data_IF_416291714629
#
_entry.id   IF_416291714629
#
_cell.length_a   1.000
_cell.length_b   1.000
_cell.length_c   1.000
_cell.angle_alpha   90.00
_cell.angle_beta   90.00
_cell.angle_gamma   90.00
#
_symmetry.space_group_name_H-M   'P 1'
#
loop_
_entity.id
_entity.type
_entity.pdbx_description
1 polymer ?
#
# COMPACT_ATOMS: atom_id res chain seq x y z
N UNK A 1 -37.67 26.43 22.16
CA UNK A 1 -36.70 24.89 22.22
C UNK A 1 -35.32 25.13 21.27
N UNK A 2 -33.96 25.08 22.09
CA UNK A 2 -33.04 25.00 21.59
C UNK A 2 -32.61 23.72 20.44
N UNK A 3 -32.40 24.40 19.27
CA UNK A 3 -32.12 23.14 18.54
C UNK A 3 -30.59 22.96 18.50
N UNK A 4 -30.19 21.83 18.94
CA UNK A 4 -28.99 21.11 19.06
C UNK A 4 -28.76 20.29 17.57
N UNK A 5 -27.04 20.38 17.45
CA UNK A 5 -27.02 19.84 16.24
C UNK A 5 -25.40 19.51 16.58
N UNK A 6 -25.35 18.47 15.66
CA UNK A 6 -24.64 17.57 16.09
C UNK A 6 -23.34 17.45 14.75
N UNK A 7 -22.00 17.24 15.17
CA UNK A 7 -20.85 16.97 14.37
C UNK A 7 -21.15 15.75 13.12
N UNK A 8 -20.58 16.11 12.07
CA UNK A 8 -20.63 14.76 10.89
C UNK A 8 -19.04 13.93 11.25
N UNK A 9 -18.19 14.93 11.69
CA UNK A 9 -16.50 14.55 11.87
C UNK A 9 -15.98 14.07 12.98
N UNK A 10 -16.46 14.36 13.98
CA UNK A 10 -16.33 13.73 15.55
C UNK A 10 -17.80 13.19 16.21
N UNK A 11 -17.41 12.08 16.84
CA UNK A 11 -18.81 11.73 17.99
C UNK A 11 -19.45 12.73 19.20
N UNK A 12 -18.60 13.95 18.78
CA UNK A 12 -19.30 14.77 19.65
C UNK A 12 -20.30 15.34 19.30
N UNK A 13 -21.35 15.25 20.03
CA UNK A 13 -23.20 15.67 19.61
C UNK A 13 -23.61 16.58 20.90
N UNK A 14 -24.76 17.29 20.51
CA UNK A 14 -24.95 18.60 21.02
C UNK A 14 -24.96 20.11 21.41
N UNK A 15 -24.54 20.66 19.86
CA UNK A 15 -24.18 22.31 19.92
C UNK A 15 -24.67 22.65 19.81
N UNK A 16 -25.23 24.03 20.62
CA UNK A 16 -26.32 24.69 20.77
C UNK A 16 -26.45 26.00 19.44
N UNK A 17 -27.37 25.18 18.27
CA UNK A 17 -27.17 26.18 17.07
C UNK A 17 -28.34 27.27 17.98
N UNK A 18 -28.12 28.38 18.47
CA UNK A 18 -28.74 29.31 18.63
C UNK A 18 -28.89 30.50 17.81
N UNK A 19 -29.90 30.65 17.12
CA UNK A 19 -29.98 32.01 15.95
C UNK A 19 -29.33 33.04 16.73
N UNK A 20 -29.69 33.22 17.67
CA UNK A 20 -29.09 34.86 18.82
C UNK A 20 -28.52 34.54 19.97
N UNK A 21 -27.35 34.32 19.59
CA UNK A 21 -25.83 34.07 20.04
C UNK A 21 -24.71 33.16 19.37
N UNK A 22 -23.61 33.55 19.71
CA UNK A 22 -22.71 33.31 19.27
C UNK A 22 -22.04 31.75 18.99
N UNK A 23 -21.43 31.93 17.50
CA UNK A 23 -20.70 31.10 17.05
C UNK A 23 -19.67 30.43 17.64
N UNK A 24 -19.10 31.03 18.29
CA UNK A 24 -17.63 30.94 19.03
C UNK A 24 -17.41 29.33 19.46
N UNK A 25 -18.71 28.84 19.76
CA UNK A 25 -18.11 27.57 20.56
C UNK A 25 -18.25 26.26 19.75
N UNK A 26 -19.05 26.71 18.15
CA UNK A 26 -18.74 26.08 17.31
C UNK A 26 -17.36 26.21 16.01
N UNK A 27 -16.97 27.66 16.31
CA UNK A 27 -15.93 28.08 15.66
C UNK A 27 -14.62 27.42 16.26
N UNK A 28 -14.55 27.53 17.67
CA UNK A 28 -13.60 26.68 18.21
C UNK A 28 -13.27 24.87 18.36
N UNK A 29 -14.65 24.62 18.26
CA UNK A 29 -14.97 23.23 17.86
C UNK A 29 -14.18 22.67 16.61
N UNK A 30 -14.52 23.71 15.57
CA UNK A 30 -13.51 23.31 14.41
C UNK A 30 -12.50 23.77 14.33
N UNK A 31 -11.90 24.56 14.92
CA UNK A 31 -10.60 24.42 15.78
C UNK A 31 -9.93 23.64 15.81
N UNK A 32 -10.52 22.76 16.80
CA UNK A 32 -9.90 21.86 17.74
C UNK A 32 -10.39 20.44 17.07
N UNK A 33 -11.26 20.27 16.18
CA UNK A 33 -11.36 19.03 15.80
C UNK A 33 -10.53 18.11 15.00
N UNK A 34 -9.97 17.21 15.71
CA UNK A 34 -8.86 16.37 15.37
C UNK A 34 -9.47 15.50 14.14
N UNK A 35 -10.29 15.04 13.88
CA UNK A 35 -11.25 14.35 13.01
C UNK A 35 -11.49 15.24 11.74
N UNK A 36 -11.53 16.53 11.56
CA UNK A 36 -11.89 17.27 10.60
C UNK A 36 -10.37 17.02 9.99
N UNK A 37 -9.46 16.83 10.21
CA UNK A 37 -7.99 16.75 9.54
C UNK A 37 -8.56 15.47 8.90
N UNK A 38 -8.52 15.48 7.80
CA UNK A 38 -8.12 14.38 7.06
C UNK A 38 -6.68 15.36 6.11
N UNK A 39 -5.60 14.31 6.98
CA UNK A 39 -4.31 15.29 6.43
C UNK A 39 -3.82 14.80 5.18
N UNK A 40 -4.76 14.25 4.16
CA UNK A 40 -4.25 13.41 3.09
C UNK A 40 -5.61 13.43 1.86
N UNK A 41 -6.00 14.92 1.58
CA UNK A 41 -6.49 14.77 0.12
C UNK A 41 -6.42 13.43 -0.46
N UNK A 42 -7.29 13.27 -0.33
CA UNK A 42 -7.17 11.74 -1.23
C UNK A 42 -7.04 11.90 -2.72
N UNK A 43 -5.77 11.39 -3.57
CA UNK A 43 -5.54 11.78 -4.82
C UNK A 43 -6.17 11.09 -6.06
N UNK A 44 -7.22 11.81 -6.78
CA UNK A 44 -7.82 11.49 -7.63
C UNK A 44 -6.99 10.99 -8.71
N UNK A 45 -6.79 9.71 -9.01
CA UNK A 45 -6.55 8.53 -10.32
C UNK A 45 -7.52 8.90 -11.10
N UNK A 46 -6.99 8.69 -12.46
CA UNK A 46 -7.71 8.18 -13.80
C UNK A 46 -7.23 6.64 -13.87
N UNK A 47 -8.63 5.42 -13.85
CA UNK A 47 -8.42 4.39 -14.04
C UNK A 47 -8.29 4.13 -15.39
N UNK A 48 -7.53 3.40 -16.35
CA UNK A 48 -7.23 2.87 -17.74
C UNK A 48 -8.68 2.85 -18.66
N UNK A 49 -9.38 2.43 -17.48
CA UNK A 49 -11.24 2.56 -18.21
C UNK A 49 -11.67 4.15 -17.91
N UNK A 50 -11.32 5.06 -17.66
CA UNK A 50 -11.58 6.49 -17.93
C UNK A 50 -12.34 6.63 -16.56
N UNK A 51 -12.41 5.33 -15.79
CA UNK A 51 -12.93 6.23 -14.39
C UNK A 51 -12.42 6.92 -13.23
N UNK A 52 -12.79 7.54 -12.78
CA UNK A 52 -12.31 8.87 -11.27
C UNK A 52 -12.14 7.62 -10.49
N UNK A 53 -10.68 7.39 -9.96
CA UNK A 53 -10.60 6.36 -8.51
C UNK A 53 -9.57 7.53 -7.66
N UNK A 54 -9.59 6.84 -6.44
CA UNK A 54 -8.86 7.26 -5.34
C UNK A 54 -7.56 6.62 -5.36
N UNK A 55 -6.42 7.17 -5.36
CA UNK A 55 -5.11 6.79 -5.70
C UNK A 55 -4.83 7.04 -4.16
N UNK A 56 -4.05 5.89 -3.72
CA UNK A 56 -3.31 6.22 -2.42
C UNK A 56 -1.97 5.83 -2.52
N UNK A 57 -0.73 6.28 -2.19
CA UNK A 57 0.49 5.76 -2.96
C UNK A 57 0.59 4.83 -1.40
N UNK A 58 0.86 3.61 -1.94
CA UNK A 58 2.24 2.87 -0.50
C UNK A 58 3.22 2.49 -1.38
N UNK A 59 4.20 3.25 0.09
CA UNK A 59 5.53 2.94 -0.58
C UNK A 59 6.13 1.42 -0.71
N UNK A 60 5.36 0.50 0.40
CA UNK A 60 5.55 -0.79 0.31
C UNK A 60 5.24 -1.46 -0.75
N UNK A 61 4.28 -1.45 -1.66
CA UNK A 61 4.10 -1.85 -2.92
C UNK A 61 5.27 -1.54 -4.18
N UNK A 62 5.08 -0.29 -4.00
CA UNK A 62 6.55 0.36 -5.21
C UNK A 62 7.75 -0.10 -4.78
N UNK A 63 7.79 -0.86 -3.89
CA UNK A 63 9.20 -1.04 -2.86
C UNK A 63 9.20 -2.88 -3.94
N UNK A 64 7.92 -3.18 -3.70
CA UNK A 64 7.76 -4.82 -3.97
C UNK A 64 7.85 -4.62 -5.75
N UNK A 65 7.39 -4.35 -6.63
CA UNK A 65 7.56 -3.92 -7.75
C UNK A 65 9.19 -3.61 -8.11
N UNK A 66 9.22 -2.94 -7.42
CA UNK A 66 10.86 -2.62 -7.99
C UNK A 66 11.86 -3.53 -7.51
N UNK A 67 11.77 -4.34 -6.52
CA UNK A 67 12.48 -5.37 -6.57
C UNK A 67 12.47 -6.96 -7.16
N UNK A 68 10.77 -6.90 -7.94
CA UNK A 68 10.38 -7.66 -9.37
C UNK A 68 11.32 -7.34 -10.29
N UNK A 69 11.02 -5.86 -10.71
CA UNK A 69 11.70 -5.09 -11.74
C UNK A 69 13.66 -5.76 -11.35
N UNK A 70 13.79 -5.49 -10.68
CA UNK A 70 15.55 -6.09 -10.46
C UNK A 70 15.83 -7.79 -10.51
N UNK A 71 14.76 -8.52 -10.10
CA UNK A 71 15.29 -9.73 -10.07
C UNK A 71 14.90 -10.29 -11.34
N UNK A 72 13.75 -9.71 -12.10
CA UNK A 72 13.40 -10.26 -13.32
C UNK A 72 14.57 -9.62 -14.64
N UNK A 73 15.06 -8.73 -14.74
CA UNK A 73 15.91 -7.97 -15.15
C UNK A 73 17.96 -8.32 -15.40
N UNK A 74 17.47 -8.93 -14.15
CA UNK A 74 19.36 -9.67 -13.83
C UNK A 74 20.39 -8.85 -13.59
N UNK A 75 19.93 -7.52 -13.53
CA UNK A 75 21.02 -6.56 -13.89
C UNK A 75 21.52 -6.07 -12.63
N UNK A 76 22.38 -6.60 -11.94
CA UNK A 76 23.13 -6.27 -11.08
C UNK A 76 23.43 -4.62 -10.64
N UNK A 77 24.17 -4.11 -11.80
CA UNK A 77 23.87 -2.79 -11.68
C UNK A 77 22.31 -1.69 -11.34
N UNK A 78 21.57 -2.40 -10.87
CA UNK A 78 20.51 -1.28 -10.72
C UNK A 78 20.45 -0.86 -9.00
N UNK A 79 20.73 -1.84 -8.27
CA UNK A 79 21.37 -1.64 -6.63
C UNK A 79 21.55 0.13 -6.55
N UNK A 80 22.56 0.46 -7.26
CA UNK A 80 23.27 2.01 -7.31
C UNK A 80 22.73 2.42 -8.03
N UNK A 81 21.60 2.42 -9.66
CA UNK A 81 20.83 3.31 -10.31
C UNK A 81 19.72 3.73 -9.51
N UNK A 82 19.18 3.08 -8.28
CA UNK A 82 18.22 4.24 -7.54
C UNK A 82 18.93 5.17 -6.80
N UNK A 83 19.92 4.88 -6.52
CA UNK A 83 20.59 6.26 -5.48
C UNK A 83 20.96 7.48 -5.81
N UNK A 84 21.25 7.21 -7.91
CA UNK A 84 21.68 8.42 -8.57
C UNK A 84 20.41 9.64 -8.56
N UNK A 85 21.54 10.88 -8.32
CA UNK A 85 20.71 11.87 -8.31
C UNK A 85 19.90 12.15 -9.59
N UNK A 86 20.30 12.06 -10.67
CA UNK A 86 18.94 11.83 -11.92
C UNK A 86 18.08 11.37 -11.52
N UNK A 87 18.42 9.79 -10.90
CA UNK A 87 16.67 9.07 -10.82
C UNK A 87 16.05 9.53 -9.64
N UNK A 88 16.82 10.10 -8.31
CA UNK A 88 15.99 11.02 -7.73
C UNK A 88 14.90 12.25 -7.73
N UNK A 89 16.32 12.95 -8.57
CA UNK A 89 15.88 14.06 -9.15
C UNK A 89 14.28 13.96 -10.62
N UNK A 90 14.35 12.59 -11.23
CA UNK A 90 13.46 12.18 -11.93
C UNK A 90 11.86 11.63 -11.09
N UNK A 91 12.73 11.09 -10.26
CA UNK A 91 11.21 10.62 -9.64
C UNK A 91 10.58 11.47 -9.03
N UNK A 92 11.19 12.69 -7.92
CA UNK A 92 10.43 13.82 -7.26
C UNK A 92 10.02 14.67 -8.41
N UNK A 93 9.88 14.56 -9.50
CA UNK A 93 9.73 15.65 -10.52
C UNK A 93 8.58 14.90 -11.24
N UNK A 94 8.37 13.57 -11.04
CA UNK A 94 7.26 12.89 -11.84
C UNK A 94 6.07 12.15 -10.28
N UNK A 95 6.48 12.54 -9.20
CA UNK A 95 5.44 11.85 -7.95
C UNK A 95 5.69 12.82 -7.03
N UNK A 96 6.52 13.59 -6.88
CA UNK A 96 6.29 14.27 -6.02
C UNK A 96 7.27 13.70 -4.99
N UNK A 97 7.18 14.42 -3.45
CA UNK A 97 7.77 13.94 -2.12
C UNK A 97 7.33 12.72 -1.50
N UNK A 98 6.00 12.51 -2.34
CA UNK A 98 5.51 10.85 -2.00
C UNK A 98 6.58 10.14 -2.22
N UNK A 99 7.57 9.86 -3.01
CA UNK A 99 8.13 9.01 -3.22
C UNK A 99 9.52 8.92 -2.60
N UNK A 100 9.32 8.06 -1.34
CA UNK A 100 11.14 7.92 -0.89
C UNK A 100 12.05 7.28 -1.70
N UNK A 101 13.26 7.27 -2.45
CA UNK A 101 13.52 5.95 -2.88
C UNK A 101 14.64 5.56 -1.85
N UNK A 102 14.16 3.90 -1.66
CA UNK A 102 15.18 3.17 -0.73
C UNK A 102 16.59 2.87 -1.29
N UNK A 103 17.24 2.84 -0.02
CA UNK A 103 18.47 2.52 -0.13
C UNK A 103 18.86 1.63 -0.72
N UNK A 104 20.22 1.22 -1.14
CA UNK A 104 20.72 -0.21 -1.59
C UNK A 104 20.62 -1.19 -0.78
N UNK A 105 20.68 -1.26 0.74
CA UNK A 105 21.26 -1.98 1.51
C UNK A 105 19.52 -2.44 2.14
N UNK A 106 18.42 -1.90 1.89
CA UNK A 106 17.03 -1.76 1.90
C UNK A 106 16.64 -2.45 0.69
N UNK A 107 17.05 -2.04 -0.25
CA UNK A 107 16.73 -3.13 -1.66
C UNK A 107 17.00 -4.05 -1.55
N UNK A 108 18.49 -4.84 -0.83
CA UNK A 108 19.37 -5.89 -1.21
C UNK A 108 18.60 -6.93 0.16
N UNK A 109 18.10 -6.16 1.20
CA UNK A 109 17.32 -7.12 2.37
C UNK A 109 15.78 -7.27 1.75
N UNK A 110 15.28 -6.49 1.17
CA UNK A 110 14.03 -7.27 0.43
C UNK A 110 14.23 -8.16 -0.73
N UNK A 111 15.06 -7.81 -1.70
CA UNK A 111 15.90 -9.32 -2.37
C UNK A 111 15.84 -10.68 -1.67
N UNK A 112 16.52 -10.80 -0.85
CA UNK A 112 16.55 -11.17 0.28
C UNK A 112 15.33 -11.95 0.73
N UNK A 113 14.73 -11.17 1.27
CA UNK A 113 13.12 -11.22 1.77
C UNK A 113 12.55 -12.30 0.92
N UNK A 114 12.23 -11.38 -0.83
CA UNK A 114 11.92 -12.20 -1.74
C UNK A 114 12.07 -13.37 -2.08
N UNK A 115 13.23 -13.76 -2.23
CA UNK A 115 14.50 -15.01 -2.41
C UNK A 115 13.26 -15.98 -1.63
N UNK A 116 13.40 -15.78 0.21
CA UNK A 116 13.02 -16.20 1.09
C UNK A 116 11.59 -17.11 0.74
N UNK A 117 10.66 -16.10 0.78
CA UNK A 117 9.20 -16.19 -0.01
C UNK A 117 9.17 -17.35 -0.77
N UNK A 118 9.65 -17.31 -2.07
CA UNK A 118 9.68 -18.25 -3.18
C UNK A 118 10.43 -19.25 -2.98
N UNK A 119 11.29 -19.32 -2.30
CA UNK A 119 12.01 -20.40 -2.00
C UNK A 119 11.27 -21.82 -1.18
N UNK A 120 10.25 -21.14 -0.09
CA UNK A 120 9.41 -21.76 0.60
C UNK A 120 8.66 -22.25 -0.18
N UNK A 121 7.36 -21.22 -1.24
CA UNK A 121 6.89 -21.32 -2.04
C UNK A 121 7.15 -22.61 -3.04
N UNK A 122 8.59 -22.47 -3.52
CA UNK A 122 8.64 -24.17 -4.08
C UNK A 122 8.75 -25.16 -3.97
N UNK A 123 9.24 -24.85 -2.33
CA UNK A 123 9.07 -26.30 -1.66
C UNK A 123 7.73 -26.94 -1.09
N UNK A 124 6.75 -26.05 -1.12
CA UNK A 124 5.41 -26.44 -1.11
C UNK A 124 5.15 -27.32 -2.33
N UNK A 125 5.45 -26.59 -3.31
CA UNK A 125 4.69 -26.82 -4.38
C UNK A 125 5.48 -28.15 -4.93
N UNK A 126 7.02 -28.67 -4.24
CA UNK A 126 7.57 -29.60 -4.83
C UNK A 126 6.72 -30.73 -3.83
N UNK A 127 6.45 -30.83 -2.25
CA UNK A 127 5.87 -31.21 -1.52
C UNK A 127 4.46 -31.85 -2.12
N UNK A 128 3.96 -31.17 -2.59
CA UNK A 128 2.34 -31.10 -3.22
C UNK A 128 2.53 -32.25 -4.44
N UNK A 129 3.81 -31.85 -5.12
CA UNK A 129 3.96 -33.21 -6.07
C UNK A 129 4.45 -34.21 -6.26
N UNK A 130 4.94 -34.29 -5.50
CA UNK A 130 5.79 -35.80 -4.76
C UNK A 130 4.50 -36.24 -4.10
N UNK A 131 3.81 -36.04 -3.21
CA UNK A 131 2.01 -36.04 -2.82
C UNK A 131 1.02 -36.71 -4.04
N UNK A 132 1.25 -35.80 -4.60
CA UNK A 132 0.31 -36.23 -6.23
C UNK A 132 1.00 -37.18 -6.54
N UNK A 133 1.91 -37.48 -7.23
CA UNK A 133 2.79 -38.44 -8.11
C UNK A 133 2.64 -40.23 -7.21
N UNK A 134 3.05 -40.03 -6.01
CA UNK A 134 2.65 -41.19 -5.17
C UNK A 134 1.77 -41.69 -4.90
N UNK A 135 0.59 -41.00 -4.36
CA UNK A 135 -1.22 -41.47 -4.74
C UNK A 135 -1.33 -41.78 -6.15
N UNK A 136 -0.55 -41.32 -7.04
CA UNK A 136 -1.19 -41.13 -8.52
C UNK A 136 -0.36 -43.00 -8.75
N UNK A 137 1.01 -43.77 -8.35
CA UNK A 137 1.42 -44.65 -8.45
C UNK A 137 0.51 -45.79 -7.59
N UNK A 138 0.26 -45.54 -6.50
CA UNK A 138 -0.36 -46.44 -4.98
C UNK A 138 -1.79 -46.53 -5.96
N UNK A 139 -2.23 -45.53 -6.36
CA UNK A 139 -3.98 -45.64 -6.92
C UNK A 139 -3.76 -46.73 -8.16
N UNK A 140 -2.56 -46.00 -9.18
CA UNK A 140 -2.57 -46.88 -10.25
C UNK A 140 -1.80 -48.93 -9.77
N UNK A 141 -1.36 -48.96 -9.01
CA UNK A 141 -0.73 -50.50 -8.70
C UNK A 141 -2.19 -50.97 -7.90
N UNK A 142 -2.96 -50.54 -7.69
CA UNK A 142 -4.36 -50.83 -6.64
C UNK A 142 -5.26 -51.60 -8.04
N UNK A 143 -4.81 -50.91 -9.25
CA UNK A 143 -5.82 -51.08 -10.26
C UNK A 143 -5.48 -52.13 -11.19
N UNK A 144 -4.31 -52.76 -11.05
CA UNK A 144 -3.87 -54.04 -11.64
C UNK A 144 -3.86 -55.80 -10.82
N UNK A 145 -4.13 -55.62 -9.96
CA UNK A 145 -4.64 -56.88 -9.33
C UNK A 145 -5.94 -56.68 -8.79
#
# INVERSE_FOLDING_TARGET
MIQKVDCKYCDKKGYSAKNIGSTSHLKRHIEDCKKNQDPVQTLLGRSLAGNITSFHFNQDVVRAELVRFIVVDKQDKHLVFFEKDAFKRFIRKTYGDIFQPPSRNTIYADILKFYKIEKEKLKLSCKILLKKYLLRVIYGALQQN
#
